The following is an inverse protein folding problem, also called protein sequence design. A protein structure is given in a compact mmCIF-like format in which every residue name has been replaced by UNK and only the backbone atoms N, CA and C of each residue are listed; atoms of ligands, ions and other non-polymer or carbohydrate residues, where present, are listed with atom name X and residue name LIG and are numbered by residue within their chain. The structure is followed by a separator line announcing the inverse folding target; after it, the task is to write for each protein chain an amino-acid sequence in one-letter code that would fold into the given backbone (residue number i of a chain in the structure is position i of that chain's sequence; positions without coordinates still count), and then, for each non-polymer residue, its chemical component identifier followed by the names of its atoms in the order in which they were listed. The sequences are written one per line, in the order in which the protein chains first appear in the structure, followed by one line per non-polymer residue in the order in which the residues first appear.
data_IF_648600559038
#
_entry.id   IF_648600559038
#
_cell.length_a   1.000
_cell.length_b   1.000
_cell.length_c   1.000
_cell.angle_alpha   90.00
_cell.angle_beta   90.00
_cell.angle_gamma   90.00
#
_symmetry.space_group_name_H-M   'P 1'
#
loop_
_entity.id
_entity.type
_entity.pdbx_description
1 polymer ?
#
# COMPACT_ATOMS: atom_id res chain seq x y z
N UNK A 1 -8.24 -3.13 -45.25
CA UNK A 1 -6.79 -4.66 -45.45
C UNK A 1 -6.04 -4.11 -46.57
N UNK A 2 -6.01 -2.48 -47.07
CA UNK A 2 -4.90 -2.17 -48.17
C UNK A 2 -3.54 -1.58 -47.62
N UNK A 3 -3.60 -0.86 -45.96
CA UNK A 3 -2.99 0.06 -45.22
C UNK A 3 -1.80 -1.34 -44.70
N UNK A 4 -2.26 -2.57 -44.14
CA UNK A 4 -1.14 -3.20 -43.86
C UNK A 4 -0.02 -3.51 -44.52
N UNK A 5 -0.27 -4.04 -45.76
CA UNK A 5 0.49 -4.69 -46.70
C UNK A 5 1.51 -3.80 -47.14
N UNK A 6 1.38 -2.40 -46.78
CA UNK A 6 2.10 -1.28 -47.42
C UNK A 6 3.72 -1.59 -46.56
N UNK A 7 2.84 -1.12 -44.78
CA UNK A 7 3.87 -1.81 -43.98
C UNK A 7 4.82 -3.02 -43.58
N UNK A 8 3.75 -3.56 -44.03
CA UNK A 8 4.85 -4.86 -43.86
C UNK A 8 6.08 -5.60 -45.51
N UNK A 9 5.62 -4.12 -46.25
CA UNK A 9 6.84 -4.09 -46.82
C UNK A 9 7.78 -2.80 -46.93
N UNK A 10 7.44 -1.86 -46.18
CA UNK A 10 8.10 -0.75 -45.52
C UNK A 10 9.33 -1.71 -44.48
N UNK A 11 8.78 -2.33 -44.01
CA UNK A 11 9.32 -3.11 -42.80
C UNK A 11 9.12 -4.22 -42.32
N UNK A 12 10.04 -5.05 -43.34
CA UNK A 12 9.94 -6.67 -43.28
C UNK A 12 10.32 -7.30 -42.22
N UNK A 13 9.77 -8.14 -41.55
CA UNK A 13 10.33 -8.69 -40.91
C UNK A 13 11.48 -9.66 -40.58
N UNK A 14 12.58 -9.56 -40.16
CA UNK A 14 14.25 -9.73 -40.33
C UNK A 14 13.75 -11.26 -38.97
N UNK A 15 12.52 -11.21 -38.34
CA UNK A 15 12.96 -12.34 -37.60
C UNK A 15 13.02 -13.44 -37.98
N UNK A 16 13.58 -14.69 -37.77
CA UNK A 16 13.67 -16.34 -37.82
C UNK A 16 12.14 -16.95 -38.63
N UNK A 17 11.96 -17.80 -39.09
CA UNK A 17 10.95 -18.34 -40.03
C UNK A 17 10.72 -19.20 -38.15
N UNK A 18 11.32 -19.39 -37.56
CA UNK A 18 10.76 -20.85 -36.43
C UNK A 18 10.61 -19.40 -35.31
N UNK A 19 10.55 -18.43 -35.37
CA UNK A 19 10.53 -17.36 -33.92
C UNK A 19 9.04 -16.75 -34.49
N UNK A 20 8.88 -16.27 -36.00
CA UNK A 20 7.42 -16.12 -36.19
C UNK A 20 6.45 -17.43 -36.70
N UNK A 21 7.22 -18.78 -36.19
CA UNK A 21 6.03 -19.81 -36.81
C UNK A 21 5.49 -20.08 -35.05
N UNK A 22 6.40 -19.25 -33.89
CA UNK A 22 6.12 -19.73 -32.54
C UNK A 22 5.36 -18.41 -31.91
N UNK A 23 5.80 -17.46 -32.60
CA UNK A 23 4.50 -16.14 -32.34
C UNK A 23 3.64 -16.59 -32.73
N UNK A 24 3.24 -17.10 -34.01
CA UNK A 24 2.11 -17.70 -34.33
C UNK A 24 1.05 -19.05 -33.72
N UNK A 25 2.11 -19.84 -33.31
CA UNK A 25 1.38 -21.05 -32.16
C UNK A 25 0.81 -20.02 -30.69
N UNK A 26 1.85 -18.68 -30.23
CA UNK A 26 1.54 -18.30 -29.16
C UNK A 26 0.38 -17.72 -29.34
N UNK A 27 -0.24 -16.64 -30.32
CA UNK A 27 -1.42 -16.09 -30.51
C UNK A 27 -2.41 -17.08 -30.89
N UNK A 28 -1.95 -17.77 -31.30
CA UNK A 28 -3.36 -19.18 -31.25
C UNK A 28 -3.61 -19.62 -29.89
N UNK A 29 -2.68 -20.31 -29.52
CA UNK A 29 -3.09 -20.48 -28.11
C UNK A 29 -3.58 -19.48 -26.94
N UNK A 30 -3.24 -18.36 -26.99
CA UNK A 30 -4.05 -17.14 -25.91
C UNK A 30 -5.36 -16.61 -26.77
N UNK A 31 -5.16 -16.80 -27.93
CA UNK A 31 -6.84 -16.13 -28.45
C UNK A 31 -8.06 -17.72 -28.16
N UNK A 32 -7.48 -18.67 -28.10
CA UNK A 32 -8.05 -19.62 -26.93
C UNK A 32 -8.83 -19.44 -26.02
N UNK A 33 -7.92 -18.57 -25.00
CA UNK A 33 -8.59 -18.30 -23.87
C UNK A 33 -9.61 -17.95 -23.79
N UNK A 34 -10.76 -17.30 -23.17
CA UNK A 34 -11.77 -17.07 -22.93
C UNK A 34 -11.87 -15.71 -22.50
N UNK A 35 -10.53 -15.07 -22.16
CA UNK A 35 -10.69 -13.82 -20.76
C UNK A 35 -8.96 -13.36 -21.29
N UNK A 36 -8.65 -13.36 -22.75
CA UNK A 36 -7.49 -12.71 -22.87
C UNK A 36 -7.58 -12.81 -24.59
N UNK A 37 -7.40 -11.59 -25.61
CA UNK A 37 -7.06 -11.80 -27.27
C UNK A 37 -5.97 -11.07 -27.44
N UNK A 38 -5.42 -11.63 -28.78
CA UNK A 38 -4.08 -10.96 -29.01
C UNK A 38 -4.34 -10.32 -30.78
N UNK A 39 -3.75 -9.56 -30.75
CA UNK A 39 -3.61 -9.30 -32.26
C UNK A 39 -2.60 -9.93 -33.05
N UNK A 40 -2.38 -10.35 -34.33
CA UNK A 40 -1.53 -10.73 -35.09
C UNK A 40 -0.02 -10.01 -34.92
N UNK A 41 -0.22 -9.16 -34.55
CA UNK A 41 1.26 -7.78 -34.00
C UNK A 41 1.54 -8.28 -32.35
N UNK A 42 1.05 -8.85 -31.74
CA UNK A 42 1.49 -9.57 -30.62
C UNK A 42 0.79 -8.32 -29.22
N UNK A 43 -0.06 -7.44 -29.85
CA UNK A 43 -0.75 -6.18 -29.18
C UNK A 43 -1.47 -7.26 -28.07
N UNK A 44 -1.56 -7.00 -26.83
CA UNK A 44 -2.56 -7.95 -26.10
C UNK A 44 -3.76 -6.73 -25.58
N UNK A 45 -5.09 -7.16 -25.56
CA UNK A 45 -6.13 -6.99 -24.79
C UNK A 45 -6.64 -8.03 -24.04
N UNK A 46 -7.47 -6.83 -22.47
CA UNK A 46 -7.91 -8.22 -21.61
C UNK A 46 -9.81 -7.73 -21.93
N UNK A 47 -10.69 -8.10 -21.47
CA UNK A 47 -12.05 -8.11 -21.22
C UNK A 47 -12.22 -6.96 -20.46
N UNK A 48 -12.65 -5.71 -20.72
CA UNK A 48 -12.67 -4.77 -19.91
C UNK A 48 -13.82 -5.26 -18.85
N UNK A 49 -14.64 -5.81 -18.95
CA UNK A 49 -15.83 -6.09 -17.79
C UNK A 49 -15.08 -7.23 -17.22
N UNK A 50 -14.13 -7.83 -16.93
CA UNK A 50 -13.57 -8.72 -16.12
C UNK A 50 -12.35 -8.34 -15.15
N UNK A 51 -12.07 -6.79 -16.00
CA UNK A 51 -11.20 -6.01 -15.43
C UNK A 51 -12.31 -4.86 -14.11
N UNK A 52 -13.20 -4.73 -14.69
CA UNK A 52 -14.42 -4.52 -13.65
C UNK A 52 -14.92 -4.98 -12.34
N UNK A 53 -14.84 -6.41 -12.75
CA UNK A 53 -15.72 -7.55 -11.52
C UNK A 53 -15.11 -7.07 -10.82
N UNK A 54 -13.35 -7.70 -10.78
CA UNK A 54 -12.23 -7.86 -10.03
C UNK A 54 -12.26 -5.89 -9.19
N UNK A 55 -12.07 -5.01 -10.13
CA UNK A 55 -11.88 -3.67 -9.18
C UNK A 55 -13.40 -3.49 -8.08
N UNK A 56 -14.17 -4.02 -8.54
CA UNK A 56 -15.70 -3.85 -7.91
C UNK A 56 -15.83 -5.19 -6.70
N UNK A 57 -15.09 -6.04 -6.43
CA UNK A 57 -14.94 -6.86 -5.36
C UNK A 57 -14.40 -5.99 -4.38
N UNK A 58 -12.90 -5.55 -5.21
CA UNK A 58 -12.06 -5.18 -4.05
C UNK A 58 -12.32 -4.17 -3.35
N UNK A 59 -13.22 -2.90 -4.18
CA UNK A 59 -13.88 -1.84 -3.65
C UNK A 59 -14.81 -2.30 -2.39
N UNK A 60 -15.97 -3.44 -2.70
CA UNK A 60 -16.32 -3.87 -1.84
C UNK A 60 -15.96 -4.01 -0.49
N UNK A 61 -14.83 -5.22 -0.74
CA UNK A 61 -13.89 -5.86 0.75
C UNK A 61 -13.64 -4.67 1.30
N UNK A 62 -12.97 -3.41 0.34
CA UNK A 62 -12.72 -2.31 1.13
C UNK A 62 -13.45 -2.01 2.25
N UNK A 63 -14.86 -1.56 1.33
CA UNK A 63 -16.04 -1.11 2.31
C UNK A 63 -16.64 -2.00 3.57
N UNK A 64 -16.35 -3.15 3.61
CA UNK A 64 -16.30 -4.23 4.54
C UNK A 64 -15.49 -3.65 5.97
N UNK A 65 -14.14 -3.66 5.21
CA UNK A 65 -13.01 -3.42 6.14
C UNK A 65 -12.97 -2.11 6.88
N UNK A 66 -13.76 -0.88 5.44
CA UNK A 66 -13.38 0.17 6.49
C UNK A 66 -14.89 0.35 7.69
N UNK A 67 -16.34 0.07 6.78
CA UNK A 67 -17.21 -0.01 7.74
C UNK A 67 -16.50 -0.69 9.16
N UNK A 68 -16.35 -2.10 9.46
CA UNK A 68 -15.57 -2.53 10.73
C UNK A 68 -14.54 -1.61 11.37
N UNK A 69 -13.48 -0.67 10.75
CA UNK A 69 -13.09 -0.19 11.05
C UNK A 69 -13.32 1.30 12.11
N UNK A 70 -14.60 1.67 11.07
CA UNK A 70 -15.30 3.05 11.79
C UNK A 70 -15.94 2.74 12.95
N UNK A 71 -16.56 1.20 12.61
CA UNK A 71 -16.99 0.75 14.36
C UNK A 71 -16.45 0.75 15.16
N UNK A 72 -15.00 -0.19 14.97
CA UNK A 72 -14.38 -0.04 16.08
C UNK A 72 -13.74 0.88 16.35
N UNK A 73 -13.56 2.06 15.65
CA UNK A 73 -13.12 3.34 15.94
C UNK A 73 -14.35 4.61 17.03
N UNK A 74 -15.41 4.19 16.17
CA UNK A 74 -16.93 4.56 16.82
C UNK A 74 -17.30 4.16 18.44
N UNK A 75 -16.38 2.92 18.95
CA UNK A 75 -16.70 2.34 19.80
C UNK A 75 -16.21 3.45 21.22
N UNK A 76 -17.18 4.09 21.54
CA UNK A 76 -16.47 5.09 22.28
C UNK A 76 -15.47 4.54 23.76
N UNK A 77 -14.06 5.41 23.08
CA UNK A 77 -13.12 5.44 24.18
C UNK A 77 -13.74 6.82 24.96
N UNK A 78 -14.10 6.67 25.97
CA UNK A 78 -14.61 7.86 26.78
C UNK A 78 -13.17 8.82 27.15
N UNK A 79 -12.02 8.58 27.22
CA UNK A 79 -10.84 8.56 27.89
C UNK A 79 -9.78 9.36 26.96
N UNK A 80 -9.26 9.75 25.86
CA UNK A 80 -8.51 10.67 25.56
C UNK A 80 -8.65 11.75 24.21
N UNK A 81 -8.87 13.06 24.99
CA UNK A 81 -8.97 14.22 24.14
C UNK A 81 -7.16 14.12 24.03
N UNK A 82 -6.93 13.57 22.60
CA UNK A 82 -5.72 13.83 22.34
C UNK A 82 -5.33 13.63 21.16
N UNK A 83 -4.28 14.28 20.29
CA UNK A 83 -3.98 14.68 18.96
C UNK A 83 -2.76 14.00 18.91
N UNK A 84 -3.02 12.85 17.60
CA UNK A 84 -1.96 12.15 16.78
C UNK A 84 -1.45 12.55 16.35
N UNK A 85 0.44 12.87 16.50
CA UNK A 85 1.36 13.45 16.07
C UNK A 85 2.20 12.43 15.45
N UNK A 86 2.33 12.42 14.16
CA UNK A 86 3.08 11.78 13.29
C UNK A 86 4.63 12.28 12.84
N UNK A 87 5.46 11.88 13.36
CA UNK A 87 7.00 12.48 13.48
C UNK A 87 8.07 11.54 12.83
N UNK A 88 9.22 11.94 12.50
CA UNK A 88 10.04 11.26 11.60
C UNK A 88 11.63 11.51 11.87
N UNK A 89 12.28 10.75 12.71
CA UNK A 89 13.91 10.69 12.82
C UNK A 89 14.95 9.79 11.78
N UNK A 90 15.83 10.28 11.84
CA UNK A 90 16.91 9.52 11.70
C UNK A 90 17.81 8.99 12.72
N UNK A 91 18.13 8.21 12.74
CA UNK A 91 18.77 7.68 14.04
C UNK A 91 20.08 7.41 13.49
N UNK A 92 21.29 7.31 14.71
CA UNK A 92 22.88 7.28 14.28
C UNK A 92 23.44 5.93 13.50
N UNK A 93 22.56 5.06 13.50
CA UNK A 93 22.30 4.16 12.81
C UNK A 93 22.38 3.58 11.24
N UNK A 94 21.93 5.39 10.54
CA UNK A 94 21.18 5.76 9.80
C UNK A 94 20.24 5.14 8.92
N UNK A 95 19.39 4.49 10.20
CA UNK A 95 17.55 3.80 10.20
C UNK A 95 17.24 5.52 10.25
N UNK A 96 15.79 5.10 9.65
CA UNK A 96 14.68 6.11 9.38
C UNK A 96 13.79 5.55 10.03
N UNK A 97 13.22 6.68 11.31
CA UNK A 97 11.85 5.49 12.05
C UNK A 97 10.68 6.57 12.22
N UNK A 98 9.70 6.45 11.98
CA UNK A 98 8.09 6.82 12.09
C UNK A 98 7.47 7.18 13.39
N UNK A 99 7.54 7.76 14.24
CA UNK A 99 7.05 7.56 15.59
C UNK A 99 5.93 8.32 15.20
N UNK A 100 4.40 7.49 16.26
CA UNK A 100 3.29 8.18 16.33
C UNK A 100 3.18 8.44 18.02
N UNK A 101 3.08 9.99 18.01
CA UNK A 101 2.92 10.02 19.15
C UNK A 101 1.45 10.78 19.33
N UNK A 102 1.07 10.51 20.54
CA UNK A 102 -0.12 11.64 21.17
C UNK A 102 0.33 12.82 22.06
N UNK A 103 -0.58 13.48 21.99
CA UNK A 103 -0.64 14.94 22.65
C UNK A 103 -1.94 15.39 23.12
N UNK A 104 -2.11 15.21 24.66
CA UNK A 104 -2.85 15.61 25.46
C UNK A 104 -3.52 16.81 25.52
N UNK A 105 -4.78 17.30 24.65
CA UNK A 105 -5.14 18.32 24.83
C UNK A 105 -5.31 18.80 25.82
N UNK A 106 -5.59 18.30 26.92
CA UNK A 106 -6.16 18.87 28.43
C UNK A 106 -4.81 19.19 29.12
N UNK A 107 -3.67 18.52 29.32
CA UNK A 107 -2.37 19.11 29.88
C UNK A 107 -1.08 19.41 28.92
N UNK A 108 -1.05 19.23 27.13
CA UNK A 108 -0.54 19.59 26.88
C UNK A 108 0.74 18.67 25.84
N UNK A 109 0.86 17.76 27.38
CA UNK A 109 2.32 16.99 26.90
C UNK A 109 1.96 15.85 26.10
N UNK A 110 3.22 15.17 25.34
CA UNK A 110 3.26 13.98 24.67
C UNK A 110 3.46 13.16 25.23
N UNK A 111 3.39 11.64 24.46
CA UNK A 111 3.48 10.57 24.59
C UNK A 111 3.94 9.48 23.34
N UNK A 112 4.86 8.88 23.62
CA UNK A 112 4.96 8.35 22.11
C UNK A 112 4.27 6.75 22.15
N UNK A 113 3.53 6.02 21.58
CA UNK A 113 2.40 5.12 21.33
C UNK A 113 3.36 3.93 20.91
N UNK A 114 3.74 4.23 19.07
CA UNK A 114 4.87 2.99 18.81
C UNK A 114 5.86 3.92 17.54
N UNK A 115 6.31 3.19 17.67
CA UNK A 115 7.69 3.62 16.47
C UNK A 115 7.73 2.33 15.54
N UNK A 116 8.06 2.76 13.95
CA UNK A 116 8.17 1.92 13.02
C UNK A 116 9.54 2.25 12.06
N UNK A 117 10.27 1.27 12.34
CA UNK A 117 11.55 1.42 11.49
C UNK A 117 11.66 1.05 10.12
N UNK A 118 12.30 2.13 9.61
CA UNK A 118 12.47 2.05 8.05
C UNK A 118 13.68 1.77 7.56
N UNK A 119 14.09 0.95 7.18
CA UNK A 119 15.35 0.57 6.60
C UNK A 119 15.06 0.44 5.39
N UNK A 120 16.65 0.65 4.46
CA UNK A 120 16.39 1.05 3.13
C UNK A 120 16.28 -0.36 2.02
N UNK A 121 16.28 -1.18 2.53
CA UNK A 121 15.73 -2.05 2.25
C UNK A 121 14.37 -3.32 1.65
N UNK A 122 13.51 -1.91 2.06
CA UNK A 122 11.89 -2.27 1.86
C UNK A 122 11.31 -1.88 0.49
N UNK A 123 11.60 -2.36 -0.44
CA UNK A 123 11.00 -2.30 -1.86
C UNK A 123 9.54 -2.13 -2.33
N UNK A 124 8.79 -1.81 -1.10
CA UNK A 124 7.34 -1.92 -0.83
C UNK A 124 6.99 -1.26 0.38
N UNK A 125 6.00 -0.04 0.37
CA UNK A 125 5.54 0.63 1.07
C UNK A 125 4.21 -0.70 1.89
N UNK A 126 4.55 -0.47 2.95
CA UNK A 126 3.76 -2.41 3.38
C UNK A 126 1.88 -1.82 3.31
N UNK A 127 1.60 -3.17 2.79
CA UNK A 127 -0.20 -2.90 2.58
C UNK A 127 -0.97 -2.96 3.57
N UNK A 128 0.01 -2.49 4.94
CA UNK A 128 -1.03 -2.61 5.96
C UNK A 128 -1.10 -1.30 6.92
N UNK A 129 -0.61 -0.42 6.18
CA UNK A 129 -0.24 1.37 7.43
C UNK A 129 -0.86 2.34 7.45
N UNK A 130 -2.52 1.41 7.95
CA UNK A 130 -3.72 2.39 8.41
C UNK A 130 -4.46 1.73 9.61
N UNK A 131 -4.59 0.17 9.25
CA UNK A 131 -5.58 -0.65 10.42
C UNK A 131 -4.36 -0.89 11.83
N UNK A 132 -3.30 -1.44 11.61
CA UNK A 132 -2.25 -1.76 12.51
C UNK A 132 -2.22 -1.01 13.90
N UNK A 133 -1.56 0.44 13.38
CA UNK A 133 -1.34 2.11 13.96
C UNK A 133 -2.90 2.26 15.03
N UNK A 134 -3.84 2.30 14.00
CA UNK A 134 -4.99 2.53 14.76
C UNK A 134 -5.62 2.09 16.10
N UNK A 135 -5.13 0.46 15.63
CA UNK A 135 -5.12 -0.27 16.63
C UNK A 135 -4.63 -0.70 17.87
N UNK A 136 -3.15 -0.03 17.74
CA UNK A 136 -2.12 -0.12 18.38
C UNK A 136 -2.76 1.46 19.71
N UNK A 137 -2.74 2.42 18.97
CA UNK A 137 -2.64 3.33 20.08
C UNK A 137 -4.39 3.48 20.63
N UNK A 138 -5.59 2.53 20.09
CA UNK A 138 -6.70 2.39 20.79
C UNK A 138 -5.83 1.67 22.17
N UNK A 139 -5.30 0.13 21.55
CA UNK A 139 -4.70 -0.52 22.60
C UNK A 139 -3.80 -0.12 24.10
N UNK A 140 -3.00 1.08 23.55
CA UNK A 140 -2.16 2.21 24.68
C UNK A 140 -2.95 2.78 24.71
N UNK A 141 -4.13 3.83 24.26
CA UNK A 141 -5.20 4.53 25.13
C UNK A 141 -5.69 3.86 26.62
N UNK A 142 -6.65 2.45 25.73
CA UNK A 142 -6.93 1.55 26.84
C UNK A 142 -6.32 0.99 28.26
N UNK A 143 -4.95 0.85 27.53
CA UNK A 143 -3.94 0.49 28.92
C UNK A 143 -3.54 1.78 29.90
N UNK A 144 -3.41 2.53 29.44
CA UNK A 144 -2.92 4.21 30.14
C UNK A 144 -1.82 4.02 30.53
N UNK A 145 -1.03 3.35 30.08
CA UNK A 145 0.44 3.06 30.26
C UNK A 145 1.67 4.05 29.85
N UNK A 146 0.65 5.10 29.12
CA UNK A 146 1.53 6.09 27.97
C UNK A 146 2.64 6.73 29.18
N UNK A 147 3.68 7.29 28.94
CA UNK A 147 4.62 8.14 29.35
C UNK A 147 4.31 8.93 29.06
N UNK A 148 4.21 10.55 29.55
CA UNK A 148 3.84 11.41 28.92
C UNK A 148 5.04 12.52 29.65
N UNK A 149 5.73 13.29 28.41
CA UNK A 149 6.90 14.14 28.71
C UNK A 149 6.29 15.91 27.93
N UNK A 150 6.68 16.70 28.26
CA UNK A 150 6.81 17.86 27.78
C UNK A 150 7.18 18.37 27.11
N UNK A 151 7.90 17.52 26.17
CA UNK A 151 8.18 17.69 24.43
C UNK A 151 7.87 16.62 23.64
N UNK A 152 7.76 16.99 22.63
CA UNK A 152 8.12 15.51 21.84
C UNK A 152 8.88 14.61 21.42
N UNK A 153 10.20 15.66 21.87
CA UNK A 153 11.42 15.21 21.40
C UNK A 153 11.63 14.25 22.34
N UNK A 154 11.41 14.89 23.68
CA UNK A 154 11.61 13.96 25.13
C UNK A 154 11.27 12.99 25.17
N UNK A 155 10.25 12.69 24.94
CA UNK A 155 9.47 11.80 24.58
C UNK A 155 9.84 10.47 23.68
N UNK A 156 10.43 10.99 22.55
CA UNK A 156 11.10 10.32 21.60
C UNK A 156 12.48 9.91 22.34
N UNK A 157 13.49 10.58 22.54
CA UNK A 157 14.77 10.68 23.30
C UNK A 157 14.11 9.34 24.15
N UNK A 158 13.21 9.16 25.06
CA UNK A 158 13.17 8.33 26.25
C UNK A 158 12.39 7.00 25.45
N UNK A 159 12.03 7.15 24.23
CA UNK A 159 11.37 5.70 23.82
C UNK A 159 12.98 5.13 23.30
N UNK A 160 13.66 5.84 22.79
CA UNK A 160 14.66 5.47 22.07
C UNK A 160 15.94 4.89 23.16
N UNK A 161 15.83 5.35 24.34
CA UNK A 161 16.66 4.76 25.46
C UNK A 161 15.88 3.75 26.00
N UNK A 162 14.53 2.92 25.82
CA UNK A 162 14.02 1.94 26.08
C UNK A 162 14.27 1.20 25.07
N UNK A 163 14.76 1.01 24.02
CA UNK A 163 15.06 0.28 22.86
C UNK A 163 15.62 -0.82 22.68
#
# INVERSE_FOLDING_TARGET
MFHLRIIDWLFPDKRTQREQDQEREFIKAVNSLKTLSTTERGGMSIDPEEVREIIVASRHDLRHLNKALNEAANTPCEHADAIQHISWRRLASGLSVQYVCLQSITTGGYAVVCANLFSGDSESLPPWLNAGISMQVAAALKASELKWHETIKDAMDAWDHDL
#
